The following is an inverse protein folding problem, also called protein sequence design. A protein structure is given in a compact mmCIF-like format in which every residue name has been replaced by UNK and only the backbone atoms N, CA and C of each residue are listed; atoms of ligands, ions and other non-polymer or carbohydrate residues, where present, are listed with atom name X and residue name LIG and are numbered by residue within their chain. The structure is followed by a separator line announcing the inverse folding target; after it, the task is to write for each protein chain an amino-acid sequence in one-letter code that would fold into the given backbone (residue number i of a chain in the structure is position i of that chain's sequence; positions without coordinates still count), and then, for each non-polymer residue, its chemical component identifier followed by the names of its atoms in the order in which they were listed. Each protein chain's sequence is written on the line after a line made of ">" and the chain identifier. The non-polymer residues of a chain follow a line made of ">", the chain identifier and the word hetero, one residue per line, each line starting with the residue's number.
data_IF_381473580877
#
_entry.id   IF_381473580877
#
_cell.length_a   1.000
_cell.length_b   1.000
_cell.length_c   1.000
_cell.angle_alpha   90.00
_cell.angle_beta   90.00
_cell.angle_gamma   90.00
#
_symmetry.space_group_name_H-M   'P 1'
#
loop_
_entity.id
_entity.type
_entity.pdbx_description
1 polymer ?
#
# COMPACT_ATOMS: atom_id res chain seq x y z
N UNK A 1 38.32 -17.16 3.61
CA UNK A 1 37.46 -17.63 4.15
C UNK A 1 36.53 -16.95 4.63
N UNK A 2 35.13 -17.43 4.71
CA UNK A 2 34.23 -16.00 4.46
C UNK A 2 33.59 -15.65 5.87
N UNK A 3 34.00 -14.63 5.93
CA UNK A 3 33.84 -13.56 7.48
C UNK A 3 32.33 -14.23 8.16
N UNK A 4 31.35 -14.63 7.12
CA UNK A 4 30.28 -15.06 7.38
C UNK A 4 29.63 -16.43 8.56
N UNK A 5 30.84 -17.15 8.10
CA UNK A 5 30.83 -18.44 8.39
C UNK A 5 32.26 -18.93 9.47
N UNK A 6 32.81 -17.67 9.95
CA UNK A 6 33.92 -17.42 10.76
C UNK A 6 33.35 -17.80 11.87
N UNK A 7 33.57 -18.95 12.71
CA UNK A 7 33.06 -18.63 14.34
C UNK A 7 33.96 -17.72 15.32
N UNK A 8 34.80 -17.47 14.59
CA UNK A 8 35.52 -15.90 15.47
C UNK A 8 35.72 -14.68 15.35
N UNK A 9 34.28 -14.54 14.32
CA UNK A 9 33.61 -13.17 13.92
C UNK A 9 32.32 -13.47 14.74
N UNK A 10 32.01 -12.22 15.54
CA UNK A 10 30.89 -12.37 16.23
C UNK A 10 30.05 -11.14 15.64
N UNK A 11 28.21 -11.07 15.74
CA UNK A 11 27.66 -9.59 15.97
C UNK A 11 28.05 -9.06 16.54
N UNK A 12 27.92 -7.66 16.46
CA UNK A 12 28.04 -6.64 17.41
C UNK A 12 27.54 -6.66 19.02
N UNK A 13 28.49 -6.96 19.71
CA UNK A 13 28.22 -6.16 21.43
C UNK A 13 27.36 -4.91 21.48
N UNK A 14 25.86 -5.12 22.04
CA UNK A 14 25.23 -4.20 22.40
C UNK A 14 25.31 -4.44 24.06
N UNK A 15 25.06 -2.74 24.14
CA UNK A 15 24.80 -2.61 25.49
C UNK A 15 23.65 -3.20 26.62
N UNK A 16 23.31 -3.52 27.16
CA UNK A 16 22.65 -4.28 28.00
C UNK A 16 21.50 -3.18 28.57
N UNK A 17 20.39 -3.10 28.68
CA UNK A 17 19.35 -2.41 29.02
C UNK A 17 17.92 -3.00 29.58
N UNK A 18 17.08 -2.22 30.40
CA UNK A 18 15.89 -2.74 31.13
C UNK A 18 14.88 -2.41 30.43
N UNK A 19 14.85 -1.38 29.51
CA UNK A 19 14.32 -0.28 28.61
C UNK A 19 14.58 -0.38 27.35
N UNK A 20 13.47 0.35 26.57
CA UNK A 20 13.62 1.01 26.08
C UNK A 20 14.43 0.74 24.25
N UNK A 21 15.24 1.19 23.42
CA UNK A 21 16.35 0.77 22.52
C UNK A 21 16.96 -0.51 22.89
N UNK A 22 17.89 0.24 24.09
CA UNK A 22 19.10 -0.53 24.55
C UNK A 22 18.49 -1.89 25.49
N UNK A 23 17.41 -2.20 25.89
CA UNK A 23 16.28 -3.62 26.07
C UNK A 23 16.49 -4.30 24.88
N UNK A 24 15.77 -3.43 23.93
CA UNK A 24 15.87 -4.27 22.51
C UNK A 24 15.94 -5.13 22.22
N UNK A 25 17.79 -3.75 21.39
CA UNK A 25 18.70 -4.69 20.97
C UNK A 25 19.32 -5.78 21.61
N UNK A 26 19.43 -5.66 23.32
CA UNK A 26 19.93 -6.89 23.80
C UNK A 26 18.94 -7.97 24.36
N UNK A 27 17.55 -8.19 23.72
CA UNK A 27 16.49 -9.02 23.49
C UNK A 27 16.59 -9.64 22.42
N UNK A 28 17.02 -9.05 21.06
CA UNK A 28 16.30 -9.40 20.07
C UNK A 28 17.50 -11.03 19.23
N UNK A 29 16.87 -11.38 18.59
CA UNK A 29 18.10 -12.60 17.89
C UNK A 29 18.79 -12.18 17.40
N UNK A 30 18.85 -10.99 16.67
CA UNK A 30 19.72 -10.29 15.51
C UNK A 30 20.98 -9.99 15.79
N UNK A 31 21.57 -9.85 17.71
CA UNK A 31 22.47 -9.52 18.21
C UNK A 31 22.95 -10.05 19.30
N UNK A 32 22.30 -11.53 19.45
CA UNK A 32 23.13 -12.63 20.14
C UNK A 32 23.70 -13.63 19.29
N UNK A 33 24.24 -14.33 20.29
CA UNK A 33 25.58 -15.31 19.95
C UNK A 33 24.73 -16.00 21.06
N UNK A 34 25.82 -17.98 20.15
CA UNK A 34 25.56 -18.69 21.41
C UNK A 34 24.25 -19.20 21.93
N UNK A 35 24.12 -19.73 23.00
CA UNK A 35 22.77 -20.24 23.69
C UNK A 35 21.54 -18.72 23.90
N UNK A 36 21.86 -18.38 23.66
CA UNK A 36 20.66 -16.89 23.60
C UNK A 36 20.03 -16.52 22.19
N UNK A 37 21.39 -16.72 20.97
CA UNK A 37 20.95 -16.95 19.66
C UNK A 37 20.05 -18.05 19.69
N UNK A 38 20.58 -19.50 19.79
CA UNK A 38 20.21 -20.72 19.90
C UNK A 38 18.16 -20.42 20.48
N UNK A 39 17.98 -19.69 21.78
CA UNK A 39 16.88 -19.58 22.57
C UNK A 39 15.76 -18.60 21.46
N UNK A 40 16.37 -17.21 21.00
CA UNK A 40 15.16 -16.21 20.53
C UNK A 40 15.13 -16.90 19.27
N UNK A 41 16.09 -17.47 18.39
CA UNK A 41 16.06 -18.18 17.00
C UNK A 41 14.68 -18.92 16.90
N UNK A 42 14.46 -19.62 18.42
CA UNK A 42 13.73 -20.46 18.36
C UNK A 42 12.29 -19.99 18.27
N UNK A 43 11.89 -18.86 19.45
CA UNK A 43 10.50 -17.77 19.15
C UNK A 43 10.35 -16.54 18.03
N UNK A 44 11.68 -16.62 17.68
CA UNK A 44 11.57 -15.88 15.96
C UNK A 44 10.77 -17.05 15.44
N UNK A 45 11.29 -18.08 15.15
CA UNK A 45 11.18 -19.28 13.96
C UNK A 45 9.34 -19.54 14.06
N UNK A 46 8.93 -19.46 15.69
CA UNK A 46 7.74 -20.38 15.67
C UNK A 46 6.71 -19.18 15.61
N UNK A 47 7.02 -17.71 15.81
CA UNK A 47 6.31 -16.70 15.58
C UNK A 47 6.03 -16.71 14.21
N UNK A 48 7.29 -16.77 12.94
CA UNK A 48 6.72 -16.72 11.77
C UNK A 48 5.96 -17.92 10.74
N UNK A 49 6.26 -19.01 11.32
CA UNK A 49 5.57 -20.14 11.41
C UNK A 49 4.14 -20.13 11.71
N UNK A 50 3.69 -19.47 12.36
CA UNK A 50 2.19 -19.11 12.60
C UNK A 50 2.13 -17.91 12.01
N UNK A 51 2.63 -17.31 11.12
CA UNK A 51 1.94 -16.73 9.95
C UNK A 51 2.50 -17.31 8.66
N UNK A 52 1.30 -17.95 8.01
CA UNK A 52 1.00 -18.28 6.51
C UNK A 52 1.62 -16.65 5.35
N UNK A 53 2.65 -17.38 4.22
CA UNK A 53 2.98 -16.28 3.72
C UNK A 53 1.79 -15.56 2.57
N UNK A 54 0.71 -16.38 2.37
CA UNK A 54 -0.23 -15.87 1.57
C UNK A 54 -1.16 -14.58 2.05
N UNK A 55 -1.16 -14.66 3.56
CA UNK A 55 -1.74 -13.45 4.34
C UNK A 55 -0.88 -12.45 4.61
N UNK A 56 0.41 -12.49 3.59
CA UNK A 56 1.15 -11.01 3.76
C UNK A 56 1.20 -11.00 2.38
N UNK A 57 0.79 -11.05 1.00
CA UNK A 57 0.28 -11.26 0.13
C UNK A 57 -0.85 -9.85 -0.17
N UNK A 58 -0.99 -8.82 0.73
CA UNK A 58 -1.89 -7.96 0.68
C UNK A 58 -1.40 -6.50 0.40
N UNK A 59 -1.89 -5.57 -0.34
CA UNK A 59 -1.30 -4.20 -0.92
C UNK A 59 -1.12 -3.62 0.72
N UNK A 60 -0.45 -2.27 0.71
CA UNK A 60 -0.31 -1.26 1.56
C UNK A 60 1.17 -1.45 2.07
N UNK A 61 1.02 -0.84 3.65
CA UNK A 61 2.75 -1.07 4.98
C UNK A 61 2.87 -2.27 4.17
N UNK A 62 3.71 -2.63 4.23
CA UNK A 62 5.00 -4.34 4.67
C UNK A 62 4.12 -4.65 5.97
N UNK A 63 4.76 -4.12 6.71
CA UNK A 63 5.40 -3.95 8.31
C UNK A 63 3.80 -3.71 8.99
N UNK A 64 2.45 -3.06 8.35
CA UNK A 64 1.29 -3.18 9.04
C UNK A 64 0.67 -4.43 8.64
N UNK A 65 1.11 -4.99 7.32
CA UNK A 65 0.15 -6.14 6.98
C UNK A 65 1.12 -7.18 7.75
N UNK A 66 2.25 -7.25 8.05
CA UNK A 66 2.94 -8.32 9.08
C UNK A 66 2.53 -7.85 10.40
N UNK A 67 1.86 -6.92 10.84
CA UNK A 67 1.31 -6.65 12.42
C UNK A 67 0.24 -7.27 12.39
N UNK A 68 -0.73 -6.85 11.24
CA UNK A 68 -1.85 -7.55 11.73
C UNK A 68 -1.96 -8.89 10.82
N UNK A 69 -1.20 -10.00 10.58
CA UNK A 69 -1.01 -11.39 10.49
C UNK A 69 -0.60 -11.69 11.79
N UNK A 70 -0.15 -11.12 12.59
CA UNK A 70 0.35 -11.48 13.97
C UNK A 70 -0.72 -10.86 14.80
N UNK A 71 -1.89 -10.52 14.42
CA UNK A 71 -2.76 -9.87 15.27
C UNK A 71 -2.50 -8.87 16.28
N UNK A 72 -1.94 -7.61 15.48
CA UNK A 72 -1.59 -6.50 16.22
C UNK A 72 -2.48 -5.78 15.43
N UNK A 73 -2.94 -4.27 16.19
CA UNK A 73 -2.88 -3.21 15.01
C UNK A 73 -2.31 -2.97 13.71
N UNK A 74 -2.74 -2.20 13.37
CA UNK A 74 -1.87 -1.96 12.07
C UNK A 74 -1.22 -0.65 12.12
N UNK A 75 -1.65 0.41 13.31
CA UNK A 75 -1.16 1.77 13.65
C UNK A 75 0.45 1.49 14.09
N UNK A 76 0.70 -0.19 14.33
CA UNK A 76 2.20 -0.03 15.10
C UNK A 76 3.20 -0.27 14.24
N UNK A 77 2.95 0.20 12.47
CA UNK A 77 3.88 0.74 11.74
C UNK A 77 4.74 1.70 12.28
N UNK A 78 3.87 2.92 12.59
CA UNK A 78 4.72 4.71 12.94
C UNK A 78 5.52 4.32 14.23
N UNK A 79 5.02 3.35 14.93
CA UNK A 79 6.08 3.29 16.13
C UNK A 79 7.61 2.31 15.19
N UNK A 80 7.31 1.23 14.59
CA UNK A 80 8.11 0.83 14.11
C UNK A 80 9.29 1.75 13.23
N UNK A 81 8.34 2.11 12.50
CA UNK A 81 9.73 3.43 11.83
C UNK A 81 10.61 3.94 12.89
N UNK A 82 9.79 4.87 13.12
CA UNK A 82 10.55 5.66 14.40
C UNK A 82 11.29 4.86 15.58
N UNK A 83 11.20 3.59 15.38
CA UNK A 83 12.74 2.49 16.21
C UNK A 83 13.28 1.85 15.37
N UNK A 84 12.81 1.73 14.16
CA UNK A 84 14.05 1.59 13.03
C UNK A 84 15.36 2.44 12.59
N UNK A 85 15.13 3.50 13.06
CA UNK A 85 15.98 4.91 12.73
C UNK A 85 17.12 4.38 13.49
N UNK A 86 16.99 4.14 15.07
CA UNK A 86 17.58 3.78 16.50
C UNK A 86 17.80 2.12 16.69
N UNK A 87 17.48 1.59 15.68
CA UNK A 87 17.58 -0.04 15.87
C UNK A 87 19.27 -0.72 15.49
N UNK A 88 20.26 0.02 14.91
CA UNK A 88 20.98 -0.47 14.56
C UNK A 88 22.19 -0.24 15.44
N UNK A 89 23.06 -1.21 16.16
CA UNK A 89 23.49 -0.44 17.40
C UNK A 89 24.66 0.82 17.31
N UNK A 90 25.29 0.93 16.07
CA UNK A 90 26.08 2.29 15.55
C UNK A 90 25.06 3.38 15.54
N UNK A 91 23.93 3.05 15.10
CA UNK A 91 22.96 4.36 15.02
C UNK A 91 22.85 4.87 16.72
N UNK A 92 22.76 6.45 16.87
CA UNK A 92 22.11 7.38 17.71
C UNK A 92 21.10 6.75 18.66
N UNK A 93 20.44 5.84 19.85
CA UNK A 93 19.67 6.33 20.19
C UNK A 93 18.57 7.60 20.91
N UNK A 94 17.25 7.40 20.30
CA UNK A 94 16.35 9.05 20.63
C UNK A 94 15.62 9.04 21.45
N UNK A 95 15.28 9.91 21.94
CA UNK A 95 13.99 9.77 23.62
C UNK A 95 12.68 9.16 22.80
N UNK A 96 12.56 9.42 21.34
CA UNK A 96 11.27 9.07 20.95
C UNK A 96 11.39 7.90 20.11
N UNK A 97 12.46 7.21 20.15
CA UNK A 97 12.80 5.58 19.77
C UNK A 97 12.37 4.75 20.98
N UNK A 98 12.99 5.02 22.26
CA UNK A 98 12.24 4.69 23.20
C UNK A 98 10.98 4.70 23.71
N UNK A 99 10.31 6.10 23.81
CA UNK A 99 9.07 5.82 23.91
C UNK A 99 8.01 4.75 22.71
N UNK A 100 8.81 5.08 21.41
CA UNK A 100 8.41 4.38 20.50
C UNK A 100 8.09 2.62 20.91
N UNK A 101 9.33 2.47 21.22
CA UNK A 101 9.39 0.66 22.30
C UNK A 101 8.14 0.42 22.92
N UNK A 102 8.35 1.93 24.05
CA UNK A 102 7.48 1.10 25.29
C UNK A 102 6.21 1.33 25.05
N UNK A 103 5.52 2.27 23.93
CA UNK A 103 4.36 2.03 23.19
C UNK A 103 3.86 0.59 22.35
N UNK A 104 4.82 0.19 21.53
CA UNK A 104 5.64 -1.63 21.16
C UNK A 104 4.62 -2.67 22.21
N UNK A 105 5.93 -2.09 23.27
CA UNK A 105 5.60 -3.19 24.44
C UNK A 105 4.77 -3.12 24.91
N UNK A 106 3.66 -1.95 25.17
CA UNK A 106 2.07 -1.73 25.63
C UNK A 106 1.12 -2.60 24.49
N UNK A 107 1.31 -2.44 23.68
CA UNK A 107 0.00 -3.11 22.06
C UNK A 107 0.51 -4.51 22.23
N UNK A 108 2.20 -5.34 22.50
CA UNK A 108 2.05 -6.56 22.00
C UNK A 108 1.54 -7.60 23.25
N UNK A 109 1.55 -6.85 24.78
CA UNK A 109 1.12 -7.77 25.64
C UNK A 109 2.10 -6.83 26.61
N UNK A 110 1.97 -5.90 27.03
CA UNK A 110 2.84 -4.79 27.53
C UNK A 110 3.82 -5.95 28.85
N UNK A 111 4.78 -7.07 28.49
CA UNK A 111 5.72 -7.32 28.86
C UNK A 111 7.06 -7.17 28.57
N UNK A 112 8.29 -6.80 29.30
CA UNK A 112 9.19 -6.93 28.62
C UNK A 112 10.76 -7.62 28.90
N UNK A 113 9.75 -9.29 28.22
CA UNK A 113 10.23 -10.33 27.50
C UNK A 113 10.98 -10.55 26.48
N UNK A 114 11.51 -11.83 26.08
CA UNK A 114 11.99 -12.32 24.94
C UNK A 114 10.97 -12.61 23.67
N UNK A 115 9.88 -13.33 24.32
CA UNK A 115 8.48 -13.11 23.81
C UNK A 115 8.19 -11.67 22.59
N UNK A 116 7.82 -10.79 23.81
CA UNK A 116 7.71 -9.06 23.09
C UNK A 116 8.87 -8.47 22.51
N UNK A 117 10.21 -8.97 22.86
CA UNK A 117 11.35 -7.66 21.55
C UNK A 117 11.22 -9.26 20.36
N UNK A 118 11.17 -10.00 20.31
CA UNK A 118 10.75 -11.12 18.79
C UNK A 118 10.27 -10.38 18.25
N UNK A 119 8.29 -10.24 18.77
CA UNK A 119 7.15 -9.53 18.10
C UNK A 119 7.91 -8.44 17.33
N UNK A 120 8.70 -7.29 18.54
CA UNK A 120 8.60 -6.00 17.82
C UNK A 120 10.30 -6.22 16.36
N UNK A 121 11.21 -7.25 17.35
CA UNK A 121 12.29 -7.22 16.82
C UNK A 121 11.70 -7.94 15.04
N UNK A 122 10.45 -8.69 14.92
CA UNK A 122 10.11 -8.98 13.47
C UNK A 122 9.85 -7.90 12.95
N UNK A 123 9.08 -7.22 13.12
CA UNK A 123 8.04 -5.87 12.90
C UNK A 123 9.62 -4.89 12.31
N UNK A 124 10.63 -4.17 13.06
CA UNK A 124 11.37 -3.84 12.75
C UNK A 124 12.32 -4.02 11.68
N UNK A 125 12.69 -5.47 11.90
CA UNK A 125 13.57 -6.14 10.60
C UNK A 125 12.97 -6.41 9.50
N UNK A 126 11.54 -6.30 9.22
CA UNK A 126 10.82 -6.37 7.74
C UNK A 126 10.83 -4.68 7.28
N UNK A 127 10.63 -3.83 8.28
CA UNK A 127 10.52 -2.58 7.78
C UNK A 127 12.17 -1.88 7.04
N UNK A 128 13.42 -2.27 7.30
CA UNK A 128 14.16 -2.27 6.84
C UNK A 128 14.61 -3.01 5.48
N UNK A 129 14.57 -4.08 5.67
CA UNK A 129 14.35 -4.96 4.52
C UNK A 129 13.48 -4.53 3.25
N UNK A 130 12.03 -4.40 3.34
CA UNK A 130 11.10 -4.13 2.49
C UNK A 130 11.04 -2.46 2.53
N UNK A 131 11.82 -1.76 2.70
CA UNK A 131 12.40 -0.41 2.04
C UNK A 131 12.86 -0.25 1.25
N UNK A 132 14.20 -1.40 1.89
CA UNK A 132 15.87 -1.13 0.93
C UNK A 132 15.02 -2.19 -0.45
N UNK A 133 14.45 -2.75 -0.39
CA UNK A 133 13.89 -3.72 -1.49
C UNK A 133 12.95 -3.34 -2.72
N UNK A 134 12.04 -2.57 -1.82
CA UNK A 134 10.69 -1.57 -3.04
C UNK A 134 11.83 -0.50 -3.91
N UNK A 135 12.93 0.14 -2.87
CA UNK A 135 14.05 0.87 -3.71
C UNK A 135 14.62 0.14 -4.57
N UNK A 136 14.45 -0.87 -4.56
CA UNK A 136 15.86 -2.15 -6.18
C UNK A 136 16.98 -2.27 -5.15
N UNK A 137 17.33 -2.51 -3.96
CA UNK A 137 18.32 -2.98 -3.32
C UNK A 137 18.42 -4.36 -3.19
N UNK A 138 19.04 -5.14 -3.56
CA UNK A 138 19.83 -6.69 -3.38
C UNK A 138 20.85 -7.38 -3.10
N UNK A 139 21.08 -7.86 -2.05
CA UNK A 139 20.40 -8.18 -1.20
C UNK A 139 19.53 -6.97 -0.22
N UNK A 140 18.37 -7.54 -0.25
CA UNK A 140 17.50 -6.37 0.46
C UNK A 140 18.24 -5.78 2.25
N UNK A 141 19.29 -6.37 2.80
CA UNK A 141 20.55 -5.68 3.73
C UNK A 141 21.85 -5.89 2.84
N UNK A 142 22.22 -4.44 2.15
CA UNK A 142 23.52 -4.91 1.66
C UNK A 142 24.78 -5.05 2.21
N UNK A 143 24.95 -4.94 3.56
CA UNK A 143 25.82 -4.62 4.22
C UNK A 143 25.85 -5.29 5.71
N UNK A 144 26.44 -5.97 7.00
CA UNK A 144 26.56 -6.51 7.71
C UNK A 144 27.31 -6.25 8.54
N UNK A 145 28.02 -6.13 9.76
CA UNK A 145 28.79 -5.45 10.83
C UNK A 145 29.25 -6.88 11.59
N UNK A 146 30.25 -7.44 11.44
CA UNK A 146 30.81 -8.56 12.62
C UNK A 146 31.96 -7.55 13.44
N UNK A 147 32.20 -8.27 15.26
CA UNK A 147 33.25 -8.02 15.56
C UNK A 147 34.15 -9.30 15.35
N UNK A 148 35.43 -8.78 14.76
CA UNK A 148 36.82 -9.37 14.71
C UNK A 148 36.73 -9.68 16.11
N UNK A 149 37.78 -10.94 16.24
CA UNK A 149 38.42 -11.68 17.17
C UNK A 149 39.38 -10.29 18.43
N UNK A 150 39.95 -9.68 17.26
CA UNK A 150 40.52 -8.22 18.18
C UNK A 150 39.83 -7.08 18.66
N UNK A 151 38.35 -7.48 18.64
CA UNK A 151 37.99 -6.47 19.35
C UNK A 151 37.16 -5.15 18.15
N UNK A 152 37.71 -5.06 16.74
CA UNK A 152 36.95 -3.86 16.33
C UNK A 152 35.87 -4.37 14.91
N UNK A 153 35.36 -3.45 14.95
CA UNK A 153 34.03 -3.59 13.45
C UNK A 153 34.56 -4.06 12.30
N UNK A 154 33.83 -5.15 11.60
CA UNK A 154 34.60 -4.99 9.79
C UNK A 154 32.67 -4.50 9.49
N UNK A 155 33.16 -4.14 8.58
CA UNK A 155 31.43 -4.25 7.71
C UNK A 155 32.45 -5.03 6.34
N UNK A 156 30.99 -6.09 6.28
CA UNK A 156 31.19 -6.82 5.56
C UNK A 156 30.11 -7.13 4.16
N UNK A 157 30.41 -6.83 3.15
CA UNK A 157 29.37 -6.47 2.57
C UNK A 157 28.76 -8.29 1.41
N UNK A 158 27.27 -8.09 1.06
CA UNK A 158 26.32 -9.37 1.03
C UNK A 158 25.95 -9.05 -0.61
N UNK A 159 26.33 -8.31 -1.35
CA UNK A 159 26.15 -8.24 -2.81
C UNK A 159 25.92 -9.19 -3.41
N UNK A 160 27.10 -10.09 -3.15
CA UNK A 160 27.24 -11.54 -4.14
C UNK A 160 26.99 -12.88 -3.21
N UNK A 161 26.65 -12.13 -2.11
CA UNK A 161 25.61 -13.18 -1.00
C UNK A 161 24.19 -14.05 -0.99
N UNK A 162 24.13 -15.04 -1.06
CA UNK A 162 22.88 -15.58 -0.72
C UNK A 162 21.64 -14.92 0.20
N UNK A 163 20.48 -14.54 0.06
CA UNK A 163 20.02 -13.99 1.21
C UNK A 163 20.40 -14.52 2.16
N UNK A 164 20.15 -14.24 3.73
CA UNK A 164 20.78 -15.07 4.85
C UNK A 164 21.77 -16.16 4.36
N UNK A 165 22.49 -15.58 3.89
CA UNK A 165 24.24 -16.04 3.68
C UNK A 165 24.86 -16.05 5.53
N UNK A 166 25.73 -17.40 5.92
CA UNK A 166 25.73 -17.36 7.22
C UNK A 166 25.20 -18.14 8.28
N UNK A 167 25.78 -18.24 9.26
CA UNK A 167 25.40 -19.09 10.62
C UNK A 167 23.91 -18.09 11.30
N UNK A 168 24.07 -17.08 10.67
CA UNK A 168 22.88 -16.50 11.28
C UNK A 168 21.68 -16.14 10.32
N UNK A 169 21.42 -16.82 9.39
CA UNK A 169 20.46 -16.73 7.90
C UNK A 169 18.61 -16.39 8.48
N UNK A 170 18.47 -14.80 8.04
CA UNK A 170 17.38 -14.70 8.19
C UNK A 170 16.20 -16.15 7.44
N UNK A 171 15.77 -16.68 8.98
CA UNK A 171 14.10 -17.33 8.79
C UNK A 171 13.13 -16.38 8.08
N UNK A 172 13.16 -15.30 7.86
CA UNK A 172 11.53 -14.92 7.14
C UNK A 172 11.65 -14.54 5.30
N UNK A 173 12.60 -15.01 4.92
CA UNK A 173 13.23 -14.56 3.34
C UNK A 173 11.22 -14.87 2.68
N UNK A 174 10.67 -16.05 3.27
CA UNK A 174 10.03 -16.39 2.23
C UNK A 174 8.75 -15.06 2.40
N UNK A 175 8.28 -14.69 3.67
CA UNK A 175 7.45 -13.97 4.83
C UNK A 175 7.56 -12.60 4.30
N UNK A 176 8.79 -11.95 3.86
CA UNK A 176 9.41 -10.32 3.07
C UNK A 176 9.10 -11.20 1.81
N UNK A 177 9.61 -11.40 1.27
CA UNK A 177 8.84 -12.12 -0.65
C UNK A 177 7.27 -11.72 -0.47
N UNK A 178 6.69 -12.46 0.06
CA UNK A 178 5.17 -12.66 0.03
C UNK A 178 4.81 -10.82 1.00
N UNK A 179 5.04 -10.32 1.72
CA UNK A 179 4.72 -8.65 1.58
C UNK A 179 5.30 -7.86 0.45
N UNK A 180 6.65 -8.42 0.08
CA UNK A 180 6.94 -7.42 -1.58
C UNK A 180 6.17 -7.52 -2.64
N UNK A 181 5.65 -9.05 -2.81
CA UNK A 181 4.76 -9.74 -4.21
C UNK A 181 3.39 -8.90 -3.78
N UNK A 182 3.05 -8.54 -2.30
CA UNK A 182 1.33 -8.01 -1.63
C UNK A 182 1.42 -6.35 -2.11
N UNK A 183 2.75 -5.73 -1.41
CA UNK A 183 3.00 -4.32 -2.34
C UNK A 183 3.30 -4.17 -3.62
N UNK A 184 3.16 -5.03 -4.35
CA UNK A 184 3.61 -4.93 -5.76
C UNK A 184 2.20 -5.42 -6.79
N UNK A 185 1.09 -5.80 -6.07
CA UNK A 185 0.50 -6.80 -6.90
C UNK A 185 -0.80 -6.27 -7.37
N UNK A 186 -0.94 -4.88 -7.36
CA UNK A 186 -2.04 -3.58 -7.42
C UNK A 186 -1.32 -2.95 -8.79
N UNK A 187 0.14 -2.64 -8.83
CA UNK A 187 0.77 -2.43 -10.49
C UNK A 187 1.47 -2.78 -10.65
N UNK A 188 1.22 -4.88 -10.51
CA UNK A 188 1.00 -6.61 -11.27
C UNK A 188 -0.40 -6.03 -12.65
N UNK A 189 -1.19 -5.59 -12.01
CA UNK A 189 -2.90 -5.67 -12.81
C UNK A 189 -2.48 -4.47 -13.98
N UNK A 190 -1.90 -3.98 -13.87
CA UNK A 190 -1.38 -2.66 -14.78
C UNK A 190 -1.16 -3.21 -16.12
N UNK A 191 -0.50 -4.34 -16.07
CA UNK A 191 0.71 -5.05 -16.99
C UNK A 191 0.20 -6.33 -17.34
N UNK A 192 -0.94 -6.62 -17.20
CA UNK A 192 -1.88 -7.86 -17.67
C UNK A 192 -1.96 -8.00 -19.22
N UNK A 193 -2.15 -8.47 -19.80
CA UNK A 193 -2.49 -8.81 -21.50
C UNK A 193 -3.88 -7.70 -21.92
N UNK A 194 -4.54 -8.13 -20.95
CA UNK A 194 -5.82 -7.15 -21.50
C UNK A 194 -5.75 -5.93 -20.14
N UNK A 195 -6.95 -4.95 -20.48
CA UNK A 195 -6.49 -3.64 -19.33
C UNK A 195 -7.10 -4.12 -18.21
N UNK A 196 -7.35 -2.97 -16.99
CA UNK A 196 -7.47 -3.65 -15.98
C UNK A 196 -9.08 -2.57 -16.25
N UNK A 197 -9.89 -3.32 -16.04
CA UNK A 197 -11.62 -2.65 -16.00
C UNK A 197 -11.62 -2.72 -14.13
N UNK A 198 -11.05 -1.02 -14.21
CA UNK A 198 -11.74 -0.83 -12.51
C UNK A 198 -12.98 -0.30 -11.90
N UNK A 199 -13.59 -1.14 -11.72
CA UNK A 199 -15.09 -0.70 -11.20
C UNK A 199 -14.94 -0.09 -9.83
N UNK A 200 -16.04 1.39 -9.82
CA UNK A 200 -15.88 2.16 -9.09
C UNK A 200 -16.94 2.25 -7.79
N UNK A 201 -16.77 1.94 -6.77
CA UNK A 201 -17.67 1.35 -5.53
C UNK A 201 -17.74 2.48 -4.53
N UNK A 202 -19.05 2.97 -3.74
CA UNK A 202 -19.55 3.79 -2.91
C UNK A 202 -19.53 3.51 -1.28
N UNK A 203 -19.77 2.27 -1.31
CA UNK A 203 -19.85 1.79 0.21
C UNK A 203 -19.37 0.14 -0.02
N UNK A 204 -19.47 -1.07 1.27
CA UNK A 204 -19.17 -2.19 1.29
C UNK A 204 -19.79 -3.05 0.37
N UNK A 205 -21.14 -2.38 0.25
CA UNK A 205 -22.50 -3.71 -0.75
C UNK A 205 -21.86 -3.75 -2.17
N UNK A 206 -21.64 -2.97 -2.78
CA UNK A 206 -21.59 -2.46 -4.38
C UNK A 206 -19.97 -3.46 -3.98
N UNK A 207 -19.10 -2.58 -3.57
CA UNK A 207 -17.67 -2.95 -3.52
C UNK A 207 -17.56 -4.61 -3.39
N UNK A 208 -18.34 -5.36 -2.25
CA UNK A 208 -18.75 -7.23 -2.34
C UNK A 208 -19.07 -7.24 -3.27
N UNK A 209 -20.13 -7.16 -4.10
CA UNK A 209 -20.80 -7.65 -5.67
C UNK A 209 -19.63 -7.85 -6.65
N UNK A 210 -19.12 -6.49 -6.88
CA UNK A 210 -17.93 -6.53 -7.82
C UNK A 210 -16.86 -7.53 -7.61
N UNK A 211 -16.47 -7.57 -6.55
CA UNK A 211 -15.67 -8.97 -5.89
C UNK A 211 -16.08 -9.83 -6.16
N UNK A 212 -17.39 -10.53 -6.08
CA UNK A 212 -18.18 -11.67 -6.47
C UNK A 212 -18.42 -11.93 -7.60
N UNK A 213 -18.27 -10.78 -8.62
CA UNK A 213 -18.35 -10.93 -10.01
C UNK A 213 -17.05 -10.91 -10.49
N UNK A 214 -15.79 -11.06 -10.11
CA UNK A 214 -14.43 -11.91 -10.16
C UNK A 214 -13.82 -10.83 -10.20
N UNK A 215 -14.00 -9.10 -10.00
CA UNK A 215 -13.25 -8.18 -10.31
C UNK A 215 -11.94 -8.12 -9.67
N UNK A 216 -10.87 -8.40 -9.93
CA UNK A 216 -8.82 -8.62 -9.18
C UNK A 216 -8.78 -7.25 -8.56
N UNK A 217 -9.85 -5.91 -8.68
CA UNK A 217 -9.49 -4.44 -7.44
C UNK A 217 -10.73 -3.69 -7.72
N UNK A 218 -10.51 -3.22 -6.45
CA UNK A 218 -11.85 -2.16 -6.71
C UNK A 218 -11.52 -0.25 -6.24
N UNK A 219 -12.04 0.22 -7.12
CA UNK A 219 -11.50 2.18 -6.84
C UNK A 219 -13.00 2.47 -5.70
N UNK A 220 -12.40 3.66 -4.89
CA UNK A 220 -13.45 4.63 -4.38
C UNK A 220 -14.06 5.75 -5.76
N UNK A 221 -15.09 6.30 -5.57
CA UNK A 221 -15.88 7.51 -6.63
C UNK A 221 -16.29 8.25 -5.28
N UNK A 222 -15.76 9.72 -5.53
CA UNK A 222 -15.73 10.62 -4.59
C UNK A 222 -17.09 11.24 -4.13
N UNK A 223 -17.83 11.40 -5.80
CA UNK A 223 -19.23 11.35 -6.09
C UNK A 223 -20.16 10.76 -5.71
N UNK A 224 -19.75 9.50 -5.45
CA UNK A 224 -20.66 8.64 -4.85
C UNK A 224 -20.48 8.07 -3.17
N UNK A 225 -19.40 8.61 -2.72
CA UNK A 225 -19.49 9.04 -1.47
C UNK A 225 -19.54 10.60 -0.75
N UNK A 226 -19.70 11.60 -1.67
CA UNK A 226 -20.16 12.97 -1.35
C UNK A 226 -21.85 13.34 -1.47
N UNK A 227 -22.26 12.47 -2.92
CA UNK A 227 -23.81 12.29 -2.44
C UNK A 227 -24.61 11.91 -1.66
N UNK A 228 -23.41 10.35 -1.02
CA UNK A 228 -24.93 9.46 0.22
C UNK A 228 -24.28 9.69 1.61
N UNK A 229 -23.65 10.81 1.58
CA UNK A 229 -23.64 11.91 2.92
C UNK A 229 -24.03 12.89 2.74
N UNK A 230 -24.80 13.77 1.40
CA UNK A 230 -25.24 15.01 1.08
C UNK A 230 -23.93 15.89 1.03
N UNK A 231 -23.16 15.45 0.76
CA UNK A 231 -21.49 16.48 0.81
C UNK A 231 -21.61 16.96 -0.60
N UNK A 232 -20.99 18.05 -0.82
CA UNK A 232 -20.56 18.47 -2.09
C UNK A 232 -19.65 17.59 -2.82
N UNK A 233 -19.34 17.27 -3.82
CA UNK A 233 -18.02 16.59 -4.66
C UNK A 233 -16.67 17.38 -4.98
N UNK A 234 -15.79 17.04 -5.02
CA UNK A 234 -14.59 17.65 -5.42
C UNK A 234 -14.25 19.21 -4.01
N UNK A 235 -14.63 18.96 -3.03
CA UNK A 235 -14.68 20.59 -1.47
C UNK A 235 -14.01 19.98 -0.59
N UNK A 236 -13.02 18.24 -0.57
CA UNK A 236 -12.40 17.81 0.56
C UNK A 236 -13.02 17.54 1.50
N UNK A 237 -14.25 18.38 1.24
CA UNK A 237 -15.17 17.76 2.78
C UNK A 237 -15.31 15.94 3.21
N UNK A 238 -15.34 15.55 2.23
CA UNK A 238 -15.34 13.99 2.49
C UNK A 238 -14.27 12.98 2.71
N UNK A 239 -13.44 13.79 3.27
CA UNK A 239 -11.71 13.27 3.70
C UNK A 239 -12.31 11.76 4.90
N UNK A 240 -12.77 12.14 5.82
CA UNK A 240 -13.72 11.31 6.91
C UNK A 240 -14.59 10.61 6.41
N UNK A 241 -15.19 10.41 6.04
CA UNK A 241 -16.13 9.23 5.07
C UNK A 241 -15.34 8.53 3.90
N UNK A 242 -14.71 8.81 3.03
CA UNK A 242 -13.34 8.31 2.68
C UNK A 242 -12.81 7.42 3.10
N UNK A 243 -12.05 8.07 4.22
CA UNK A 243 -10.83 7.42 4.71
C UNK A 243 -12.08 5.91 5.81
N UNK A 244 -13.34 6.44 5.97
CA UNK A 244 -14.10 5.41 6.22
C UNK A 244 -14.66 4.54 5.68
N UNK A 245 -14.97 5.12 4.17
CA UNK A 245 -15.11 3.45 3.10
C UNK A 245 -13.78 3.09 3.06
N UNK A 246 -12.75 3.34 2.82
CA UNK A 246 -11.19 2.95 2.60
C UNK A 246 -10.55 1.64 4.09
N UNK A 247 -11.22 2.37 5.32
CA UNK A 247 -10.99 1.19 5.73
C UNK A 247 -12.05 -0.21 6.12
N UNK A 248 -13.09 -0.34 5.35
CA UNK A 248 -14.28 -0.92 5.05
C UNK A 248 -13.98 -2.13 4.08
N UNK A 249 -13.38 -1.30 2.80
CA UNK A 249 -13.07 -1.95 1.42
C UNK A 249 -11.78 -2.89 1.92
N UNK A 250 -10.84 -2.02 2.18
CA UNK A 250 -9.23 -3.25 2.21
C UNK A 250 -9.52 -4.22 3.03
N UNK A 251 -10.27 -4.41 3.80
CA UNK A 251 -11.20 -6.24 4.28
C UNK A 251 -11.48 -7.02 3.14
N UNK A 252 -11.38 -6.53 1.85
CA UNK A 252 -12.22 -7.10 0.93
C UNK A 252 -10.77 -7.97 0.33
N UNK A 253 -10.82 -9.07 -0.65
CA UNK A 253 -9.59 -10.01 -1.03
C UNK A 253 -9.09 -9.42 -2.09
N UNK A 254 -8.86 -8.15 -2.06
CA UNK A 254 -8.54 -7.69 -3.57
C UNK A 254 -8.22 -6.30 -3.60
N UNK A 255 -7.19 -5.97 -3.58
CA UNK A 255 -6.54 -4.43 -3.78
C UNK A 255 -7.64 -3.09 -4.21
N UNK A 256 -7.63 -2.27 -3.37
CA UNK A 256 -8.55 -0.77 -3.67
C UNK A 256 -7.66 0.13 -3.48
N UNK A 257 -8.29 1.14 -4.32
CA UNK A 257 -7.42 1.81 -5.03
C UNK A 257 -8.94 3.19 -3.99
N UNK A 258 -7.97 4.15 -3.85
CA UNK A 258 -8.95 5.77 -3.49
C UNK A 258 -8.80 6.90 -4.00
N UNK A 259 -9.84 7.41 -4.62
CA UNK A 259 -9.94 8.79 -5.28
C UNK A 259 -9.93 9.74 -3.74
N UNK A 260 -8.27 10.24 -3.98
CA UNK A 260 -7.86 11.15 -2.71
C UNK A 260 -8.27 12.88 -3.07
N UNK A 261 -9.34 13.06 -4.35
CA UNK A 261 -9.38 14.48 -4.71
C UNK A 261 -8.27 15.02 -5.27
N UNK A 262 -8.09 15.93 -4.64
CA UNK A 262 -6.75 16.85 -4.42
C UNK A 262 -5.52 16.49 -3.19
N UNK A 263 -6.04 15.72 -2.50
CA UNK A 263 -5.58 15.37 -1.30
C UNK A 263 -6.10 15.79 0.02
N UNK A 264 -7.23 16.08 -0.23
CA UNK A 264 -7.83 16.99 1.02
C UNK A 264 -7.48 18.30 1.77
N UNK A 265 -6.57 18.56 1.52
CA UNK A 265 -5.53 19.74 1.93
C UNK A 265 -4.51 19.24 2.95
N UNK A 266 -4.64 18.00 3.08
CA UNK A 266 -3.32 17.11 3.97
C UNK A 266 -1.90 17.17 3.39
N UNK A 267 -1.27 17.20 4.34
CA UNK A 267 0.15 16.59 4.20
C UNK A 267 0.60 15.64 2.88
N UNK A 268 1.03 15.86 2.19
CA UNK A 268 1.23 14.46 1.17
C UNK A 268 2.02 13.52 1.53
N UNK A 269 2.36 13.65 2.27
CA UNK A 269 3.46 12.44 2.95
C UNK A 269 2.71 11.59 4.40
N UNK A 270 1.99 12.58 4.81
CA UNK A 270 1.07 12.17 5.63
C UNK A 270 -0.53 11.44 5.23
N UNK A 271 -0.99 11.94 4.50
CA UNK A 271 -1.65 11.26 3.76
C UNK A 271 -1.55 9.58 3.14
N UNK A 272 -0.01 9.81 2.07
CA UNK A 272 0.12 8.49 1.75
C UNK A 272 0.79 7.65 3.16
N UNK A 273 1.28 7.87 3.95
CA UNK A 273 1.54 7.26 5.27
C UNK A 273 0.31 6.29 5.73
N UNK A 274 -1.07 7.10 6.40
CA UNK A 274 -2.07 6.51 6.63
C UNK A 274 -3.26 5.61 5.66
N UNK A 275 -3.01 6.29 4.06
CA UNK A 275 -3.42 5.15 3.43
C UNK A 275 -2.93 3.87 3.38
N UNK A 276 -1.71 3.50 3.27
CA UNK A 276 -1.07 2.66 3.12
C UNK A 276 -1.03 1.81 4.73
N UNK A 277 -1.11 2.38 5.71
CA UNK A 277 -0.87 1.87 6.81
C UNK A 277 -2.39 1.47 6.59
N UNK A 278 -3.26 1.79 6.35
CA UNK A 278 -5.02 1.31 6.68
C UNK A 278 -4.59 0.06 5.64
N UNK A 279 -4.43 0.05 4.46
CA UNK A 279 -3.80 -1.11 3.41
C UNK A 279 -4.94 -0.64 2.38
N UNK A 280 -4.37 0.56 1.81
CA UNK A 280 -5.08 0.95 0.53
C UNK A 280 -3.41 0.82 -0.52
N UNK A 281 -3.67 0.16 -1.73
CA UNK A 281 -2.86 -0.29 -2.76
C UNK A 281 -2.58 1.11 -3.72
N UNK A 282 -3.10 2.32 -3.84
CA UNK A 282 -3.54 3.00 -4.54
C UNK A 282 -4.19 4.01 -4.28
N UNK A 283 -3.80 5.58 -5.13
CA UNK A 283 -4.63 6.36 -5.24
C UNK A 283 -4.75 6.35 -6.74
N UNK A 284 -5.78 7.90 -7.00
CA UNK A 284 -6.24 8.78 -7.67
C UNK A 284 -5.64 10.14 -7.44
N UNK A 285 -5.33 11.01 -7.59
CA UNK A 285 -4.30 12.14 -6.66
C UNK A 285 -4.66 13.60 -8.56
N UNK A 286 -5.49 14.47 -7.97
CA UNK A 286 -5.97 15.19 -9.18
C UNK A 286 -5.10 16.61 -9.37
N UNK A 287 -5.15 17.38 -10.42
CA UNK A 287 -4.42 18.34 -10.73
C UNK A 287 -5.28 19.78 -10.62
N UNK A 288 -6.44 19.14 -10.85
CA UNK A 288 -7.92 20.31 -10.33
C UNK A 288 -7.70 21.05 -9.48
N UNK A 289 -8.60 22.03 -9.61
CA UNK A 289 -8.71 22.95 -8.23
C UNK A 289 -9.66 23.58 -8.50
N UNK A 290 -11.15 22.96 -8.39
CA UNK A 290 -12.04 23.54 -9.09
C UNK A 290 -12.68 24.09 -10.43
N UNK A 291 -12.09 25.29 -10.52
CA UNK A 291 -12.29 26.08 -12.10
C UNK A 291 -10.78 26.12 -12.79
N UNK A 292 -9.31 25.85 -12.46
CA UNK A 292 -8.11 25.96 -12.74
C UNK A 292 -7.41 24.67 -12.62
N UNK A 293 -6.24 24.33 -13.00
CA UNK A 293 -5.35 23.56 -12.55
C UNK A 293 -4.11 23.72 -11.74
N UNK A 294 -3.78 23.37 -11.11
CA UNK A 294 -2.18 23.33 -9.91
C UNK A 294 -1.25 23.88 -11.01
N UNK A 295 -0.15 24.30 -10.64
CA UNK A 295 0.96 24.32 -11.68
C UNK A 295 1.24 23.09 -11.76
N UNK A 296 2.20 22.40 -12.41
CA UNK A 296 3.30 21.74 -13.10
C UNK A 296 4.23 21.45 -11.68
N UNK A 297 4.96 22.11 -11.77
CA UNK A 297 5.43 21.90 -10.37
C UNK A 297 5.49 21.59 -9.02
N UNK A 298 4.07 22.39 -8.26
CA UNK A 298 3.81 22.04 -7.47
C UNK A 298 2.75 20.31 -6.87
N UNK A 299 2.14 20.20 -7.93
CA UNK A 299 1.52 19.07 -8.65
C UNK A 299 2.77 17.78 -8.19
N UNK A 300 3.73 18.01 -9.19
CA UNK A 300 5.13 17.26 -8.94
C UNK A 300 5.39 17.24 -7.47
N UNK A 301 5.84 18.08 -7.23
CA UNK A 301 6.31 18.51 -5.45
C UNK A 301 5.40 17.28 -4.87
N UNK A 302 4.06 17.05 -5.10
CA UNK A 302 2.83 16.52 -4.06
C UNK A 302 3.26 15.11 -4.82
N UNK A 303 3.30 14.69 -5.77
CA UNK A 303 3.51 13.42 -6.43
C UNK A 303 4.71 12.98 -5.42
N UNK A 304 5.77 13.64 -5.55
CA UNK A 304 6.95 12.93 -5.16
C UNK A 304 7.18 12.82 -3.53
N UNK A 305 6.27 13.50 -2.78
CA UNK A 305 6.45 14.06 -1.43
C UNK A 305 5.64 12.40 -1.28
N UNK A 306 4.31 12.34 -1.78
CA UNK A 306 3.61 10.92 -1.69
C UNK A 306 4.67 9.95 -1.85
N UNK A 307 5.49 9.54 -3.20
CA UNK A 307 6.09 8.29 -3.49
C UNK A 307 7.51 8.43 -2.44
N UNK A 308 7.99 9.33 -1.98
CA UNK A 308 8.90 9.22 -0.77
C UNK A 308 8.72 8.70 0.31
N UNK A 309 7.55 8.81 1.02
CA UNK A 309 6.61 8.50 2.21
C UNK A 309 6.06 6.96 2.05
N UNK A 310 5.42 6.78 0.70
CA UNK A 310 4.61 5.43 0.00
C UNK A 310 5.71 5.02 -0.89
N UNK A 311 6.54 4.53 -1.21
CA UNK A 311 6.75 4.39 -2.47
C UNK A 311 6.26 2.80 -2.99
N UNK A 312 5.00 2.24 -2.25
CA UNK A 312 4.46 0.96 -2.37
C UNK A 312 3.35 1.29 -2.94
N UNK A 313 2.78 2.80 -2.44
CA UNK A 313 1.53 3.09 -2.98
C UNK A 313 1.33 3.57 -4.59
N UNK A 314 0.53 3.18 -5.50
CA UNK A 314 0.35 3.30 -6.92
C UNK A 314 -0.22 4.59 -7.27
N UNK A 315 0.67 5.59 -7.18
CA UNK A 315 0.04 6.96 -7.72
C UNK A 315 -0.53 7.19 -8.92
N UNK A 316 -1.71 7.25 -8.96
CA UNK A 316 -2.71 7.14 -10.20
C UNK A 316 -2.81 8.98 -10.61
N UNK A 317 -1.62 9.91 -11.38
CA UNK A 317 -2.11 11.05 -11.61
C UNK A 317 -3.00 11.52 -12.30
N UNK A 318 -4.16 12.21 -11.73
CA UNK A 318 -5.26 12.56 -12.38
C UNK A 318 -4.91 14.60 -13.11
N UNK A 319 -5.35 13.95 -14.65
CA UNK A 319 -4.99 15.50 -15.26
C UNK A 319 -6.54 15.75 -15.73
N UNK A 320 -6.75 16.89 -15.01
CA UNK A 320 -8.52 17.71 -15.03
C UNK A 320 -8.20 18.47 -16.40
N UNK A 321 -7.00 18.31 -17.09
CA UNK A 321 -7.57 19.09 -18.41
C UNK A 321 -9.03 19.06 -19.52
N UNK A 322 -9.20 17.45 -19.41
CA UNK A 322 -10.64 17.28 -20.08
C UNK A 322 -11.51 17.63 -19.56
N UNK A 323 -11.45 17.32 -18.03
CA UNK A 323 -12.62 17.52 -16.89
C UNK A 323 -13.22 18.85 -17.00
N UNK A 324 -12.40 19.79 -17.03
CA UNK A 324 -12.42 21.52 -16.37
C UNK A 324 -12.49 21.72 -18.06
N UNK A 325 -12.75 21.27 -19.17
CA UNK A 325 -12.33 21.75 -20.12
C UNK A 325 -11.40 22.87 -19.97
N UNK A 326 -9.88 22.67 -20.11
CA UNK A 326 -8.73 23.52 -20.15
C UNK A 326 -8.07 22.95 -21.38
N UNK A 327 -7.75 24.18 -22.00
CA UNK A 327 -7.10 23.76 -23.22
C UNK A 327 -6.25 22.67 -22.93
N UNK A 328 -6.13 21.15 -23.95
CA UNK A 328 -5.34 20.28 -24.00
C UNK A 328 -4.41 20.01 -24.27
N UNK A 329 -3.91 21.09 -24.83
CA UNK A 329 -2.50 21.07 -25.07
C UNK A 329 -0.91 20.74 -23.77
N UNK A 330 -1.81 21.47 -22.83
CA UNK A 330 -0.94 20.76 -21.53
C UNK A 330 -0.84 19.29 -21.22
N UNK A 331 -2.27 18.49 -21.53
CA UNK A 331 -1.80 17.18 -21.07
C UNK A 331 -0.49 16.20 -21.03
N UNK A 332 -0.06 16.51 -22.41
CA UNK A 332 0.96 15.50 -22.27
C UNK A 332 2.49 16.29 -21.65
N UNK A 333 2.32 17.23 -21.82
CA UNK A 333 3.41 17.89 -20.43
C UNK A 333 3.20 17.64 -19.85
N UNK A 334 2.01 17.47 -18.99
CA UNK A 334 1.45 17.30 -17.30
C UNK A 334 2.00 15.77 -17.13
N UNK A 335 1.31 14.75 -17.98
CA UNK A 335 1.45 13.63 -17.91
C UNK A 335 3.12 13.06 -17.63
N UNK A 336 4.05 13.43 -18.64
CA UNK A 336 5.22 13.34 -18.66
C UNK A 336 5.74 13.85 -17.25
N UNK A 337 5.73 14.90 -16.72
CA UNK A 337 6.44 15.48 -15.40
C UNK A 337 5.73 14.67 -14.27
N UNK A 338 4.38 14.18 -14.59
CA UNK A 338 3.49 13.50 -13.04
C UNK A 338 4.65 12.33 -13.06
N UNK A 339 5.19 11.69 -14.20
CA UNK A 339 5.94 10.18 -14.65
C UNK A 339 7.33 10.78 -14.10
N UNK A 340 8.29 11.64 -13.94
CA UNK A 340 9.12 11.89 -13.84
C UNK A 340 9.08 12.28 -12.31
N UNK A 341 7.86 12.82 -12.01
CA UNK A 341 7.71 12.80 -10.43
C UNK A 341 7.57 11.92 -9.47
N UNK A 342 7.54 10.32 -10.50
CA UNK A 342 7.28 9.40 -9.46
C UNK A 342 5.68 8.58 -10.16
N UNK A 343 5.01 9.77 -10.72
CA UNK A 343 3.68 8.53 -11.06
C UNK A 343 3.96 7.14 -11.25
N UNK A 344 2.89 6.27 -10.97
CA UNK A 344 3.00 4.88 -11.81
C UNK A 344 2.25 4.55 -12.50
N UNK A 345 1.22 5.62 -13.06
CA UNK A 345 0.19 5.92 -14.24
C UNK A 345 -0.52 7.15 -14.00
N UNK A 346 -1.34 7.32 -15.01
CA UNK A 346 -2.03 8.45 -15.06
C UNK A 346 -3.39 8.38 -15.93
N UNK A 347 -4.22 9.28 -15.22
CA UNK A 347 -5.43 9.28 -15.36
C UNK A 347 -6.34 10.30 -16.37
N UNK A 348 -6.33 10.55 -17.61
CA UNK A 348 -7.08 11.88 -17.96
C UNK A 348 -8.74 11.66 -18.12
N UNK A 349 -9.70 11.73 -17.42
CA UNK A 349 -11.18 11.93 -17.44
C UNK A 349 -11.46 12.48 -18.32
N UNK A 350 -12.78 12.32 -18.88
CA UNK A 350 -12.93 12.80 -20.00
C UNK A 350 -12.71 12.69 -21.51
N UNK A 351 -10.97 12.34 -21.90
CA UNK A 351 -10.20 11.89 -22.95
C UNK A 351 -11.22 10.84 -23.71
N UNK A 352 -11.61 11.61 -25.00
CA UNK A 352 -12.64 10.57 -26.00
C UNK A 352 -11.22 10.52 -27.37
N UNK A 353 -11.07 11.37 -27.61
CA UNK A 353 -9.78 11.67 -28.86
C UNK A 353 -9.19 10.61 -28.89
N UNK A 354 -9.40 9.70 -29.82
CA UNK A 354 -8.28 8.21 -30.35
C UNK A 354 -7.33 8.70 -30.79
N UNK A 355 -6.80 9.64 -31.87
CA UNK A 355 -5.30 9.79 -31.77
C UNK A 355 -4.30 10.60 -30.60
N UNK A 356 -5.10 11.26 -30.18
CA UNK A 356 -4.52 11.92 -28.49
C UNK A 356 -4.19 10.93 -27.39
N UNK A 357 -4.95 9.88 -27.53
CA UNK A 357 -4.83 8.46 -26.49
C UNK A 357 -3.63 7.34 -27.13
N UNK A 358 -3.75 7.31 -28.28
CA UNK A 358 -2.45 6.88 -28.93
C UNK A 358 -1.20 7.63 -29.32
N UNK A 359 -1.07 8.99 -29.01
CA UNK A 359 -0.38 9.30 -28.44
C UNK A 359 0.41 9.49 -27.74
N UNK A 360 -0.66 9.66 -25.98
CA UNK A 360 -0.30 9.55 -25.14
C UNK A 360 0.21 8.14 -24.11
N UNK A 361 -0.51 7.50 -24.77
CA UNK A 361 0.34 5.79 -24.84
C UNK A 361 1.80 5.29 -25.35
N UNK A 362 1.77 6.69 -26.38
CA UNK A 362 3.41 6.19 -27.19
C UNK A 362 4.11 6.85 -26.02
N UNK A 363 3.84 7.98 -25.98
CA UNK A 363 4.80 8.96 -24.76
C UNK A 363 5.02 8.59 -23.70
N UNK A 364 4.01 7.65 -23.13
CA UNK A 364 3.83 7.20 -21.49
C UNK A 364 4.51 5.65 -21.58
N UNK A 365 4.54 5.07 -23.15
CA UNK A 365 5.58 4.16 -23.01
C UNK A 365 4.90 2.42 -22.11
N UNK A 366 5.90 1.93 -20.87
CA UNK A 366 4.98 1.42 -19.95
C UNK A 366 4.38 1.63 -18.89
N UNK A 367 4.19 3.40 -18.94
CA UNK A 367 2.97 3.71 -17.64
C UNK A 367 1.67 3.40 -18.21
N UNK A 368 0.68 3.26 -17.05
CA UNK A 368 -0.44 2.61 -17.95
C UNK A 368 -1.19 4.06 -17.78
N UNK A 369 -2.12 4.40 -18.84
CA UNK A 369 -3.08 5.05 -19.07
C UNK A 369 -4.15 4.35 -18.63
N UNK A 370 -4.66 5.14 -17.55
CA UNK A 370 -5.62 5.09 -17.23
C UNK A 370 -7.43 6.18 -17.97
N UNK A 371 -8.19 5.56 -18.28
CA UNK A 371 -9.58 6.54 -18.77
C UNK A 371 -10.73 5.83 -17.97
N UNK A 372 -11.52 6.52 -18.19
CA UNK A 372 -12.92 6.36 -17.64
C UNK A 372 -14.06 5.34 -19.00
N UNK A 373 -14.64 4.75 -18.36
CA UNK A 373 -15.76 3.81 -19.29
C UNK A 373 -15.97 4.92 -20.08
N UNK A 374 -15.58 5.40 -21.36
CA UNK A 374 -16.74 5.88 -22.37
C UNK A 374 -16.41 5.71 -23.36
N UNK A 375 -15.39 4.70 -23.91
CA UNK A 375 -15.23 3.63 -25.34
C UNK A 375 -15.78 2.50 -24.70
N UNK A 376 -16.09 1.28 -25.95
CA UNK A 376 -15.81 0.09 -25.59
C UNK A 376 -15.03 -0.17 -25.00
N UNK A 377 -14.34 -1.23 -24.02
CA UNK A 377 -13.34 -1.66 -23.64
C UNK A 377 -12.20 -2.72 -24.57
N UNK A 378 -13.23 -2.80 -25.58
CA UNK A 378 -12.05 -3.43 -26.28
C UNK A 378 -11.50 -2.34 -27.75
N UNK A 379 -11.90 -1.30 -27.70
CA UNK A 379 -11.39 -0.16 -28.39
C UNK A 379 -10.44 0.41 -27.62
N UNK A 380 -10.83 0.84 -26.25
CA UNK A 380 -9.57 1.10 -25.36
C UNK A 380 -8.48 0.63 -25.22
N UNK A 381 -8.63 -0.99 -25.35
CA UNK A 381 -7.21 -2.17 -25.06
C UNK A 381 -6.67 -1.94 -26.68
N UNK A 382 -7.50 -2.09 -27.88
CA UNK A 382 -6.63 -1.64 -29.11
C UNK A 382 -6.04 -0.36 -29.25
N UNK A 383 -6.13 0.60 -28.67
CA UNK A 383 -5.48 1.95 -27.87
C UNK A 383 -4.20 2.11 -26.88
N UNK A 384 -4.25 0.67 -26.91
CA UNK A 384 -3.47 0.89 -25.40
C UNK A 384 -3.21 0.84 -23.97
N UNK A 385 -4.40 1.04 -24.05
CA UNK A 385 -4.76 1.61 -22.89
C UNK A 385 -4.84 0.54 -21.54
N UNK A 386 -4.44 0.76 -20.32
CA UNK A 386 -4.18 -0.38 -19.57
C UNK A 386 -4.99 -0.35 -18.34
N UNK A 387 -5.67 0.63 -17.74
CA UNK A 387 -6.70 0.57 -17.35
C UNK A 387 -8.10 1.58 -17.81
N UNK A 388 -9.04 1.01 -17.05
CA UNK A 388 -10.53 1.64 -17.21
C UNK A 388 -11.04 1.96 -16.01
N UNK A 389 -11.10 2.76 -16.03
CA UNK A 389 -12.06 2.92 -14.40
C UNK A 389 -13.69 3.27 -15.19
N UNK A 390 -14.68 2.69 -14.23
CA UNK A 390 -16.31 3.37 -14.31
C UNK A 390 -16.26 4.64 -13.47
N UNK A 391 -15.29 5.19 -12.85
CA UNK A 391 -16.08 6.77 -12.12
C UNK A 391 -17.23 6.53 -11.25
N UNK A 392 -18.33 7.51 -11.78
CA UNK A 392 -19.25 7.79 -10.99
C UNK A 392 -20.54 6.44 -11.92
N UNK A 393 -20.01 5.84 -13.04
CA UNK A 393 -21.08 5.65 -13.59
C UNK A 393 -22.40 4.43 -12.75
N UNK A 394 -21.59 3.31 -12.16
CA UNK A 394 -21.89 2.78 -11.17
C UNK A 394 -23.34 3.13 -10.59
N UNK A 395 -22.67 4.26 -9.89
CA UNK A 395 -23.64 4.90 -9.11
C UNK A 395 -25.04 5.44 -9.30
N UNK A 396 -24.66 6.24 -10.73
CA UNK A 396 -25.53 6.74 -11.15
C UNK A 396 -26.63 5.68 -11.60
N UNK A 397 -25.65 4.95 -12.41
CA UNK A 397 -27.04 3.55 -12.74
C UNK A 397 -27.84 3.18 -11.33
N UNK A 398 -27.01 2.86 -10.06
CA UNK A 398 -28.11 2.42 -9.19
C UNK A 398 -28.81 3.31 -9.11
N UNK A 399 -28.44 4.34 -8.75
CA UNK A 399 -29.56 5.63 -8.29
C UNK A 399 -31.02 5.67 -9.22
N UNK A 400 -30.48 5.94 -10.98
CA UNK A 400 -31.74 5.69 -11.92
C UNK A 400 -32.07 4.38 -11.81
N UNK A 401 -31.75 2.80 -11.36
CA UNK A 401 -32.50 1.85 -11.28
C UNK A 401 -33.07 1.40 -10.16
N UNK A 402 -32.80 2.77 -9.29
CA UNK A 402 -33.74 2.53 -7.68
C UNK A 402 -35.37 3.33 -8.05
N UNK A 403 -34.88 4.82 -8.83
CA UNK A 403 -36.14 5.53 -9.41
C UNK A 403 -37.20 4.77 -9.89
N UNK A 404 -36.43 4.33 -10.78
CA UNK A 404 -36.98 3.37 -12.39
C UNK A 404 -38.09 2.15 -11.29
N UNK A 405 -37.30 1.75 -10.59
CA UNK A 405 -37.99 0.68 -9.53
C UNK A 405 -39.45 1.74 -8.74
N UNK A 406 -39.40 2.60 -8.00
CA UNK A 406 -40.53 3.37 -7.16
C UNK A 406 -41.87 4.09 -8.98
N UNK A 407 -40.87 4.05 -9.74
CA UNK A 407 -42.04 5.00 -10.61
C UNK A 407 -42.84 3.66 -11.49
N UNK A 408 -42.04 2.60 -11.65
CA UNK A 408 -42.81 1.24 -12.28
C UNK A 408 -43.76 0.66 -11.34
N UNK A 409 -43.24 1.17 -9.86
CA UNK A 409 -44.71 0.52 -8.71
C UNK A 409 -45.63 1.15 -9.15
N UNK A 410 -45.27 2.76 -8.83
CA UNK A 410 -46.46 3.72 -8.81
C UNK A 410 -47.23 3.60 -10.32
N UNK A 411 -46.94 3.00 -11.06
CA UNK A 411 -47.23 3.58 -12.69
C UNK A 411 -48.25 2.01 -13.20
N UNK A 412 -47.83 1.42 -12.11
CA UNK A 412 -48.01 -0.43 -12.18
C UNK A 412 -47.30 -0.91 -14.28
N UNK A 413 -45.99 -0.02 -14.51
CA UNK A 413 -45.16 -0.47 -15.17
C UNK A 413 -44.10 -2.01 -14.34
N UNK A 414 -43.31 -2.53 -15.34
CA UNK A 414 -42.35 -3.33 -15.21
C UNK A 414 -41.56 -2.51 -14.32
N UNK A 415 -40.97 -3.52 -12.93
CA UNK A 415 -40.27 -2.96 -12.09
C UNK A 415 -39.01 -3.80 -12.77
N UNK A 416 -37.87 -2.89 -13.07
CA UNK A 416 -36.46 -3.15 -13.10
C UNK A 416 -36.06 -4.23 -11.46
N UNK A 417 -35.18 -5.42 -12.42
CA UNK A 417 -34.74 -6.95 -11.58
C UNK A 417 -33.99 -6.10 -10.30
N UNK A 418 -34.00 -6.42 -9.18
CA UNK A 418 -33.20 -6.39 -8.34
C UNK A 418 -32.43 -7.72 -7.49
N UNK A 419 -31.59 -7.05 -6.87
CA UNK A 419 -30.72 -8.93 -6.42
C UNK A 419 -31.64 -9.13 -5.03
N UNK A 420 -31.79 -10.52 -4.52
CA UNK A 420 -32.25 -11.08 -3.88
C UNK A 420 -32.22 -10.29 -2.31
N UNK A 421 -32.47 -10.85 -1.80
CA UNK A 421 -31.98 -10.61 -0.18
C UNK A 421 -31.39 -10.57 0.26
N UNK A 422 -31.25 -12.14 0.12
CA UNK A 422 -30.52 -13.27 0.68
C UNK A 422 -29.22 -13.65 -0.24
N UNK A 423 -29.13 -13.07 -1.40
CA UNK A 423 -28.18 -12.64 -2.02
C UNK A 423 -27.21 -11.83 -1.67
N UNK A 424 -27.97 -10.85 -1.22
CA UNK A 424 -26.91 -9.50 -0.73
C UNK A 424 -26.17 -9.83 0.86
N UNK A 425 -26.82 -10.56 1.54
CA UNK A 425 -26.49 -11.18 3.01
C UNK A 425 -24.87 -12.38 2.18
N UNK A 426 -26.12 -13.27 1.41
CA UNK A 426 -24.95 -14.01 1.09
C UNK A 426 -23.38 -13.57 0.88
N UNK A 427 -23.37 -12.20 -0.49
CA UNK A 427 -22.58 -11.46 -0.77
C UNK A 427 -21.51 -10.94 0.04
N UNK A 428 -22.24 -10.22 1.00
CA UNK A 428 -21.50 -9.73 2.49
C UNK A 428 -20.86 -10.47 3.07
N UNK A 429 -21.44 -12.29 3.12
CA UNK A 429 -21.22 -13.38 4.50
C UNK A 429 -19.46 -13.57 3.15
N UNK A 430 -19.42 -13.89 1.94
CA UNK A 430 -18.63 -14.76 1.33
C UNK A 430 -17.20 -13.74 1.25
N UNK A 431 -18.00 -12.68 0.69
CA UNK A 431 -16.60 -11.47 0.35
C UNK A 431 -16.05 -11.26 1.91
N UNK A 432 -16.40 -11.43 2.85
CA UNK A 432 -15.71 -11.55 4.56
C UNK A 432 -15.03 -13.16 4.75
N UNK A 433 -15.30 -13.46 4.13
CA UNK A 433 -14.48 -15.19 4.44
C UNK A 433 -13.38 -15.64 3.70
N UNK A 434 -13.06 -14.76 2.34
CA UNK A 434 -12.60 -14.96 1.31
C UNK A 434 -11.65 -14.35 1.64
N UNK A 435 -10.54 -15.19 0.95
CA UNK A 435 -8.99 -15.38 1.49
C UNK A 435 -8.63 -14.46 0.30
N UNK A 436 -7.17 -14.07 0.54
CA UNK A 436 -6.38 -13.24 -0.39
C UNK A 436 -5.54 -13.96 -1.63
#
# INVERSE_FOLDING_TARGET
>A
MDILDDPSFTVPQVSPGSAGIAWLRSHVVRFSEGSDHERRRRITIRLLDAVPPENLRRPGHPVASLAAALGLPRQVARDVEVVAVSYQPHERITPEADAAVARLVATVGGQWDEETAAVIGLLVQACAATRSAIRGGHPPVPHTRRAAPSGHEVLVDLADAPFGAGRHACPGETHAAAMLAGASRFKGLHHADEPLLLPNAWDFASAAALVQQGHQAIGTTSLGVAAAHGLPDAAAATSAETLTLARSLVRLPVPVTVDVEAGWGLDPAELATELTIIGVAGINIEDGRGDHLESIDDQCERISAVKAAAPELFVNARIDTYWLQISPESTLRRATAYVDAGADGVFVPGLRDEPLIESLVGALGDIPLNLLAQLPLRRLRDLGVRRVSTGSLLFRTAITQALAAVEGYRTGADVPAAMPYDQVEQTRTQALAAKW
#
